data_IF_550458544660
#
_entry.id   IF_550458544660
#
_cell.length_a   1.000
_cell.length_b   1.000
_cell.length_c   1.000
_cell.angle_alpha   90.00
_cell.angle_beta   90.00
_cell.angle_gamma   90.00
#
_symmetry.space_group_name_H-M   'P 1'
#
loop_
_entity.id
_entity.type
_entity.pdbx_description
1 polymer ?
#
# COMPACT_ATOMS: atom_id res chain seq x y z
N UNK A 1 -3.32 -8.10 0.62
CA UNK A 1 -3.55 -8.78 0.59
C UNK A 1 -5.30 -8.62 0.08
N UNK A 2 -5.96 -9.44 -0.17
CA UNK A 2 -7.50 -8.92 -0.85
C UNK A 2 -7.02 -9.44 -2.91
N UNK A 3 -8.11 -8.91 -3.25
CA UNK A 3 -8.51 -9.62 -4.45
C UNK A 3 -7.91 -8.59 -5.25
N UNK A 4 -7.85 -7.27 -4.99
CA UNK A 4 -7.04 -6.11 -6.04
C UNK A 4 -5.51 -6.40 -6.38
N UNK A 5 -5.64 -6.11 -5.19
CA UNK A 5 -3.55 -6.87 -5.01
C UNK A 5 -3.16 -7.88 -6.00
N UNK A 6 -4.01 -8.58 -6.31
CA UNK A 6 -3.97 -9.72 -7.18
C UNK A 6 -4.49 -9.54 -9.12
N UNK A 7 -5.28 -8.73 -8.92
CA UNK A 7 -5.82 -8.31 -10.32
C UNK A 7 -4.99 -6.95 -11.12
N UNK A 8 -4.67 -6.25 -10.30
CA UNK A 8 -4.19 -4.73 -10.60
C UNK A 8 -3.04 -4.71 -10.24
N UNK A 9 -2.11 -5.32 -10.77
CA UNK A 9 -0.51 -4.92 -11.00
C UNK A 9 -0.26 -3.56 -11.13
N UNK A 10 -0.76 -2.38 -12.15
CA UNK A 10 -0.40 -1.23 -12.38
C UNK A 10 -0.82 -0.43 -10.81
N UNK A 11 -2.21 -0.66 -10.26
CA UNK A 11 -2.20 -0.22 -8.91
C UNK A 11 -1.68 -0.29 -7.88
N UNK A 12 -0.74 -1.52 -7.63
CA UNK A 12 -0.14 -1.75 -7.07
C UNK A 12 1.81 -1.22 -7.26
N UNK A 13 1.75 -1.06 -8.67
CA UNK A 13 3.24 -0.15 -8.41
C UNK A 13 3.11 1.05 -8.40
N UNK A 14 1.78 1.77 -8.94
CA UNK A 14 1.53 3.55 -8.39
C UNK A 14 1.08 3.14 -6.56
N UNK A 15 1.12 2.20 -6.15
CA UNK A 15 0.69 2.06 -4.45
C UNK A 15 2.33 1.95 -3.76
N UNK A 16 3.30 1.46 -4.74
CA UNK A 16 4.53 1.36 -4.31
C UNK A 16 5.31 2.64 -4.25
N UNK A 17 4.93 3.00 -5.71
CA UNK A 17 5.88 4.51 -6.00
C UNK A 17 5.49 5.76 -4.94
N UNK A 18 3.82 6.00 -5.15
CA UNK A 18 3.47 6.91 -4.50
C UNK A 18 4.02 6.93 -2.45
N UNK A 19 4.07 5.68 -2.00
CA UNK A 19 4.15 5.65 -0.66
C UNK A 19 5.92 5.28 -0.52
N UNK A 20 6.40 5.21 -1.22
CA UNK A 20 8.07 4.82 -1.14
C UNK A 20 8.20 3.64 -0.69
N UNK A 21 7.22 2.45 -0.90
CA UNK A 21 7.96 1.46 0.43
C UNK A 21 7.51 0.72 -0.53
N UNK A 22 7.89 -0.91 -0.06
CA UNK A 22 8.26 -2.24 -1.27
C UNK A 22 6.73 -2.97 -0.81
N UNK A 23 5.70 -2.75 -1.83
CA UNK A 23 4.49 -3.76 -1.76
C UNK A 23 4.62 -5.11 -1.75
N UNK A 24 4.09 -6.07 -0.85
CA UNK A 24 4.34 -7.59 -0.81
C UNK A 24 2.58 -7.91 -0.92
N UNK A 25 2.71 -8.96 -1.52
CA UNK A 25 1.56 -9.40 -1.95
C UNK A 25 1.51 -10.96 -0.89
N UNK A 26 0.04 -10.76 -0.27
CA UNK A 26 0.18 -12.22 0.62
C UNK A 26 -0.58 -13.45 -0.44
N UNK A 27 0.36 -14.60 -0.08
CA UNK A 27 0.44 -15.73 -0.78
C UNK A 27 -1.03 -16.40 -0.51
N UNK A 28 -1.77 -16.25 0.07
CA UNK A 28 -3.43 -16.55 1.20
C UNK A 28 -4.13 -16.00 0.18
N UNK A 29 -5.10 -16.53 -1.02
CA UNK A 29 -6.14 -15.86 -1.50
C UNK A 29 -7.40 -15.54 0.03
N UNK A 30 -7.14 -16.60 0.76
CA UNK A 30 -8.01 -16.42 2.21
C UNK A 30 -7.46 -15.97 3.18
N UNK A 31 -7.10 -14.66 3.65
CA UNK A 31 -6.30 -13.96 4.34
C UNK A 31 -7.04 -14.16 5.71
N UNK A 32 -8.19 -13.67 5.71
CA UNK A 32 -9.19 -13.72 6.47
C UNK A 32 -9.09 -15.23 7.76
N UNK A 33 -9.53 -15.76 6.74
CA UNK A 33 -9.68 -17.69 7.06
C UNK A 33 -8.05 -17.78 7.45
N UNK A 34 -6.76 -17.50 7.04
CA UNK A 34 -5.63 -18.06 7.36
C UNK A 34 -5.39 -17.36 8.74
N UNK A 35 -5.86 -15.58 9.06
CA UNK A 35 -6.00 -15.19 10.58
C UNK A 35 -6.20 -16.14 11.30
N UNK A 36 -8.09 -16.64 11.28
CA UNK A 36 -8.83 -17.39 12.10
C UNK A 36 -7.91 -18.57 12.30
N UNK A 37 -7.30 -19.16 11.80
CA UNK A 37 -6.49 -20.58 11.95
C UNK A 37 -4.94 -20.78 12.55
N UNK A 38 -4.70 -19.34 12.33
CA UNK A 38 -3.31 -18.91 13.29
C UNK A 38 -3.80 -18.97 14.50
N UNK A 39 -4.98 -18.15 15.40
CA UNK A 39 -5.27 -18.19 16.17
C UNK A 39 -5.68 -19.19 16.94
N UNK A 40 -6.69 -19.73 16.09
CA UNK A 40 -6.88 -21.45 16.61
C UNK A 40 -5.94 -21.94 16.52
N UNK A 41 -4.62 -22.36 15.77
CA UNK A 41 -3.45 -22.92 16.43
C UNK A 41 -2.51 -22.26 17.47
N UNK A 42 -2.36 -21.07 17.73
CA UNK A 42 -2.00 -20.84 19.18
C UNK A 42 -2.94 -21.14 20.23
N UNK A 43 -3.95 -21.21 20.13
CA UNK A 43 -5.28 -21.60 21.26
C UNK A 43 -5.46 -22.99 21.84
N UNK A 44 -4.68 -23.55 20.41
CA UNK A 44 -4.53 -25.50 21.05
C UNK A 44 -3.29 -25.66 21.39
N UNK A 45 -2.17 -24.53 21.38
CA UNK A 45 -1.02 -24.74 22.04
C UNK A 45 0.17 -25.63 21.32
N UNK A 46 1.05 -25.58 21.76
CA UNK A 46 2.53 -26.61 21.21
C UNK A 46 2.18 -27.94 21.59
N UNK A 47 2.01 -28.58 22.67
CA UNK A 47 1.52 -29.73 23.16
C UNK A 47 0.36 -30.53 22.44
N UNK A 48 -0.52 -29.82 22.15
CA UNK A 48 -1.84 -30.77 21.23
C UNK A 48 -1.17 -30.17 19.58
N UNK A 49 -0.43 -29.88 19.03
CA UNK A 49 0.11 -30.24 17.68
C UNK A 49 -0.42 -28.59 17.02
N UNK A 50 -0.82 -27.44 18.19
CA UNK A 50 -0.83 -26.09 17.62
C UNK A 50 0.40 -25.42 17.31
N UNK A 51 0.75 -23.96 17.74
CA UNK A 51 2.03 -23.59 17.81
C UNK A 51 1.75 -22.62 19.47
N UNK A 52 3.05 -22.20 19.79
CA UNK A 52 3.34 -21.50 21.42
C UNK A 52 2.63 -20.21 21.23
N UNK A 53 3.15 -19.51 20.18
CA UNK A 53 3.17 -18.17 20.17
C UNK A 53 2.27 -17.87 18.59
N UNK A 54 1.89 -16.79 18.46
CA UNK A 54 1.58 -16.21 17.39
C UNK A 54 2.75 -15.59 16.49
N UNK A 55 3.69 -15.56 16.83
CA UNK A 55 5.15 -15.08 15.77
C UNK A 55 5.44 -16.60 15.58
N UNK A 56 5.54 -17.68 16.17
CA UNK A 56 5.79 -18.90 15.74
C UNK A 56 4.79 -19.63 14.65
N UNK A 57 3.21 -19.07 14.90
CA UNK A 57 2.21 -19.73 13.28
C UNK A 57 2.16 -18.90 12.78
N UNK A 58 2.55 -17.49 12.86
CA UNK A 58 2.82 -16.47 11.28
C UNK A 58 4.11 -17.42 10.78
N UNK A 59 5.08 -17.27 11.41
CA UNK A 59 6.64 -18.04 10.56
C UNK A 59 6.05 -19.13 9.62
N UNK A 60 5.07 -19.88 10.29
CA UNK A 60 5.03 -21.14 9.72
C UNK A 60 3.68 -21.15 8.86
N UNK A 61 2.89 -20.24 8.96
CA UNK A 61 1.89 -20.26 8.26
C UNK A 61 1.45 -19.42 7.13
N UNK A 62 2.08 -18.03 7.32
CA UNK A 62 1.84 -17.29 6.53
C UNK A 62 2.97 -17.04 5.21
N UNK A 63 3.00 -16.49 4.51
CA UNK A 63 3.63 -16.44 3.54
C UNK A 63 3.27 -15.35 2.37
N UNK A 64 4.22 -14.48 1.45
CA UNK A 64 4.17 -13.74 0.59
C UNK A 64 4.12 -14.52 -0.78
N UNK A 65 3.84 -14.19 -2.02
CA UNK A 65 3.84 -14.51 -3.21
C UNK A 65 5.37 -13.46 -3.71
N UNK A 66 6.16 -14.17 -4.52
CA UNK A 66 7.70 -13.89 -5.19
C UNK A 66 7.34 -12.36 -6.10
N UNK A 67 6.59 -12.34 -6.28
CA UNK A 67 6.05 -11.13 -7.14
C UNK A 67 5.92 -9.92 -6.31
N UNK A 68 6.56 -9.10 -6.32
CA UNK A 68 6.45 -8.38 -5.01
C UNK A 68 6.64 -6.82 -6.37
N UNK A 69 6.21 -5.31 -5.69
CA UNK A 69 6.20 -4.26 -6.28
C UNK A 69 7.64 -2.87 -5.85
N UNK A 70 8.63 -2.41 -5.86
CA UNK A 70 9.46 -1.95 -5.38
C UNK A 70 9.06 -0.55 -6.25
N UNK A 71 9.60 0.40 -5.33
CA UNK A 71 9.31 1.83 -5.87
C UNK A 71 10.24 2.32 -7.06
N UNK A 72 10.06 2.99 -8.07
CA UNK A 72 10.91 3.49 -8.84
C UNK A 72 11.36 4.92 -8.33
N UNK A 73 12.42 4.83 -8.02
CA UNK A 73 12.69 6.14 -7.94
C UNK A 73 12.21 7.74 -8.37
N UNK A 74 12.19 7.19 -9.75
CA UNK A 74 11.66 8.29 -11.22
C UNK A 74 10.49 8.39 -10.64
N UNK A 75 9.52 7.90 -10.75
CA UNK A 75 8.17 7.69 -10.51
C UNK A 75 8.14 8.30 -9.14
N UNK A 76 8.69 8.22 -8.04
CA UNK A 76 8.56 8.56 -6.86
C UNK A 76 8.79 9.77 -6.72
N UNK A 77 10.17 10.52 -7.13
CA UNK A 77 9.97 11.89 -7.56
C UNK A 77 8.79 12.74 -8.02
N UNK A 78 8.22 12.25 -9.17
CA UNK A 78 6.70 12.29 -9.57
C UNK A 78 5.68 12.41 -8.71
N UNK A 79 5.64 11.32 -8.07
CA UNK A 79 4.03 11.56 -7.21
C UNK A 79 4.16 12.24 -5.88
N UNK A 80 5.45 12.50 -5.65
CA UNK A 80 5.74 13.39 -4.17
C UNK A 80 5.28 14.81 -5.03
N UNK A 81 5.60 15.44 -6.05
CA UNK A 81 5.02 16.42 -6.14
C UNK A 81 3.64 16.40 -6.69
N UNK A 82 2.91 15.41 -7.12
CA UNK A 82 1.55 15.49 -7.06
C UNK A 82 0.83 15.23 -6.12
N UNK A 83 1.40 14.63 -4.76
CA UNK A 83 1.02 13.85 -3.98
C UNK A 83 0.65 15.59 -2.82
N UNK A 84 1.73 16.24 -3.10
CA UNK A 84 1.57 17.71 -2.20
C UNK A 84 0.37 18.35 -3.20
N UNK A 85 0.18 18.40 -4.27
CA UNK A 85 -0.95 18.96 -5.14
C UNK A 85 -2.48 18.11 -4.48
N UNK A 86 -2.72 17.22 -4.50
CA UNK A 86 -3.12 16.27 -3.71
C UNK A 86 -3.65 16.73 -2.86
N UNK A 87 -2.54 16.98 -1.72
CA UNK A 87 -3.22 17.15 -0.15
C UNK A 87 -3.91 18.64 -0.42
N UNK A 88 -3.14 19.49 -0.75
CA UNK A 88 -3.77 20.88 -1.30
C UNK A 88 -5.02 20.85 -1.45
N UNK A 89 -5.77 20.32 -2.64
CA UNK A 89 -6.97 19.81 -3.11
C UNK A 89 -7.70 19.16 -1.94
N UNK A 90 -7.30 17.79 -1.12
CA UNK A 90 -7.91 17.30 -0.31
C UNK A 90 -8.05 18.11 0.98
N UNK A 91 -7.21 18.58 1.96
CA UNK A 91 -7.13 19.75 2.52
C UNK A 91 -8.66 21.20 2.28
N UNK A 92 -8.66 21.50 0.95
CA UNK A 92 -9.20 22.11 0.42
C UNK A 92 -10.92 22.11 0.53
N UNK A 93 -10.83 20.91 0.53
CA UNK A 93 -12.30 20.49 0.19
C UNK A 93 -12.87 19.95 1.13
N UNK A 94 -11.91 18.72 2.04
CA UNK A 94 -12.28 18.03 3.01
C UNK A 94 -12.55 18.47 4.32
N UNK A 95 -12.01 19.83 4.58
CA UNK A 95 -11.95 20.57 5.56
C UNK A 95 -13.06 21.19 5.98
N UNK A 96 -13.77 21.33 7.04
CA UNK A 96 -15.04 22.30 7.15
C UNK A 96 -14.51 23.93 6.76
N UNK A 97 -13.75 24.21 7.55
CA UNK A 97 -12.65 25.96 7.76
C UNK A 97 -11.82 26.33 6.56
N UNK A 98 -11.56 25.27 5.60
CA UNK A 98 -10.55 25.49 4.66
C UNK A 98 -11.12 26.83 4.08
N UNK A 99 -10.01 27.67 3.67
CA UNK A 99 -9.70 28.84 2.78
C UNK A 99 -8.47 28.85 1.84
N UNK A 100 -8.04 27.56 1.21
CA UNK A 100 -6.71 27.43 0.97
C UNK A 100 -6.80 28.14 -0.43
N UNK A 101 -5.89 28.58 -1.04
CA UNK A 101 -5.89 29.37 -2.53
C UNK A 101 -5.28 28.51 -3.93
N UNK A 102 -6.26 27.62 -4.47
CA UNK A 102 -6.39 26.73 -5.42
C UNK A 102 -5.61 27.59 -6.76
N UNK A 103 -5.31 28.54 -7.07
CA UNK A 103 -4.73 29.26 -8.26
C UNK A 103 -3.43 28.53 -8.87
N UNK A 104 -2.90 28.00 -8.45
CA UNK A 104 -1.26 27.45 -8.24
C UNK A 104 -1.46 25.84 -8.64
N UNK A 105 -3.00 25.33 -8.63
CA UNK A 105 -2.94 24.25 -8.68
C UNK A 105 -2.70 23.75 -10.37
N UNK A 106 -3.50 24.27 -11.24
CA UNK A 106 -2.98 24.10 -12.96
C UNK A 106 -1.71 24.26 -13.30
N UNK A 107 -1.27 25.48 -13.04
CA UNK A 107 0.09 25.62 -13.44
C UNK A 107 1.02 24.69 -13.04
N UNK A 108 1.03 24.15 -11.35
CA UNK A 108 2.08 23.09 -11.62
C UNK A 108 1.61 21.88 -11.79
N UNK A 109 0.73 21.12 -12.50
CA UNK A 109 0.28 20.23 -12.74
C UNK A 109 0.56 20.25 -14.61
N UNK A 110 0.70 21.16 -15.36
CA UNK A 110 1.83 21.74 -15.77
C UNK A 110 2.65 21.60 -16.25
N UNK A 111 3.22 22.67 -15.45
CA UNK A 111 4.92 22.13 -15.19
C UNK A 111 5.57 20.46 -14.91
N UNK A 112 4.89 20.04 -14.27
CA UNK A 112 5.02 18.31 -13.89
C UNK A 112 4.71 17.88 -15.37
N UNK A 113 3.63 17.83 -16.05
CA UNK A 113 4.02 17.08 -17.38
C UNK A 113 4.88 17.49 -18.13
N UNK A 114 4.92 18.93 -18.39
CA UNK A 114 6.05 19.34 -19.00
C UNK A 114 7.67 18.77 -18.96
N UNK A 115 8.03 18.71 -17.43
CA UNK A 115 9.14 18.50 -16.96
C UNK A 115 9.50 16.95 -17.28
N UNK A 116 8.47 16.36 -17.64
CA UNK A 116 8.63 14.25 -18.12
C UNK A 116 8.49 14.32 -19.23
N UNK A 117 8.06 14.60 -19.81
CA UNK A 117 8.40 15.02 -21.59
C UNK A 117 9.15 15.97 -22.19
N UNK A 118 10.05 16.61 -21.50
CA UNK A 118 11.17 17.10 -21.96
C UNK A 118 12.58 15.92 -22.19
#
# INVERSE_FOLDING_TARGET
CGGIAEKNPLLMQIYADVTGREMMISRSAQSCALGAAIAGSVVAGADAGGHGSFAEAQAAMCGIKDTTFKPIPENQKVYLRLYGLYKQLHDAFGLRDSSAKLGNVMKALLSIKDSINA
#
